data_IF_391578541825
#
_entry.id   IF_391578541825
#
_cell.length_a   1.000
_cell.length_b   1.000
_cell.length_c   1.000
_cell.angle_alpha   90.00
_cell.angle_beta   90.00
_cell.angle_gamma   90.00
#
_symmetry.space_group_name_H-M   'P 1'
#
loop_
_entity.id
_entity.type
_entity.pdbx_description
1 polymer ?
#
# COMPACT_ATOMS: atom_id res chain seq x y z
N UNK A 1 -22.01 -35.86 -34.65
CA UNK A 1 -21.52 -35.05 -35.69
C UNK A 1 -20.40 -34.28 -34.68
N UNK A 2 -19.38 -34.08 -34.62
CA UNK A 2 -18.14 -34.51 -34.83
C UNK A 2 -17.79 -32.90 -36.57
N UNK A 3 -17.18 -31.87 -35.72
CA UNK A 3 -15.90 -31.22 -36.35
C UNK A 3 -15.05 -30.96 -35.33
N UNK A 4 -13.95 -31.45 -35.18
CA UNK A 4 -12.91 -31.94 -36.46
C UNK A 4 -11.73 -30.61 -36.51
N UNK A 5 -11.04 -30.46 -35.33
CA UNK A 5 -9.57 -29.86 -35.48
C UNK A 5 -9.67 -28.31 -35.84
N UNK A 6 -8.52 -27.74 -34.78
CA UNK A 6 -6.68 -27.05 -35.38
C UNK A 6 -6.42 -27.71 -34.25
N UNK A 7 -5.86 -28.37 -34.41
CA UNK A 7 -4.49 -28.65 -33.46
C UNK A 7 -3.38 -28.02 -34.94
N UNK A 8 -2.20 -27.09 -34.09
CA UNK A 8 -0.52 -27.10 -34.05
C UNK A 8 -0.62 -25.49 -33.37
N UNK A 9 1.13 -25.25 -32.98
CA UNK A 9 2.43 -26.22 -32.58
C UNK A 9 2.88 -25.35 -31.64
N UNK A 10 3.76 -26.19 -31.32
CA UNK A 10 4.85 -25.91 -30.04
C UNK A 10 5.94 -24.96 -30.61
N UNK A 11 6.57 -24.34 -29.95
CA UNK A 11 7.67 -23.85 -29.80
C UNK A 11 8.56 -23.52 -28.09
N UNK A 12 8.82 -24.77 -27.89
CA UNK A 12 10.01 -24.81 -26.92
C UNK A 12 11.00 -23.48 -26.83
N UNK A 13 11.92 -22.54 -26.37
CA UNK A 13 12.48 -22.33 -26.06
C UNK A 13 13.45 -22.35 -24.79
N UNK A 14 14.09 -23.36 -24.61
CA UNK A 14 14.75 -23.40 -23.15
C UNK A 14 16.15 -22.24 -23.80
N UNK A 15 16.41 -21.54 -22.72
CA UNK A 15 17.69 -20.53 -22.84
C UNK A 15 18.69 -21.57 -22.36
N UNK A 16 19.57 -22.11 -22.70
CA UNK A 16 20.96 -22.53 -22.57
C UNK A 16 21.77 -21.22 -21.96
N UNK A 17 22.55 -21.21 -20.79
CA UNK A 17 23.80 -20.35 -20.97
C UNK A 17 24.88 -21.12 -20.15
N UNK A 18 26.05 -21.35 -20.97
CA UNK A 18 26.61 -21.95 -20.56
C UNK A 18 28.10 -21.53 -19.87
N UNK A 19 28.91 -21.60 -19.17
CA UNK A 19 30.23 -21.11 -18.33
C UNK A 19 30.63 -20.61 -19.05
N UNK A 20 31.60 -19.11 -18.56
CA UNK A 20 32.75 -18.95 -18.20
C UNK A 20 33.37 -18.85 -16.74
N UNK A 21 34.71 -19.57 -16.91
CA UNK A 21 35.39 -19.59 -15.62
C UNK A 21 36.29 -18.21 -15.43
N UNK A 22 37.14 -18.63 -14.36
CA UNK A 22 38.37 -17.60 -13.81
C UNK A 22 38.23 -16.11 -13.38
N UNK A 23 38.56 -15.59 -12.61
CA UNK A 23 39.93 -15.86 -11.51
C UNK A 23 39.95 -16.00 -10.07
N UNK A 24 40.42 -16.88 -9.60
CA UNK A 24 40.80 -16.47 -7.89
C UNK A 24 42.41 -15.53 -7.76
N UNK A 25 41.48 -14.99 -7.52
CA UNK A 25 42.86 -13.40 -7.13
C UNK A 25 43.25 -13.95 -5.97
N UNK A 26 44.47 -14.71 -5.64
CA UNK A 26 45.42 -14.82 -4.08
C UNK A 26 45.78 -13.81 -3.75
N UNK A 27 44.93 -12.86 -3.08
CA UNK A 27 45.85 -11.98 -2.12
C UNK A 27 47.06 -12.85 -1.30
N UNK A 28 48.23 -12.21 -1.64
CA UNK A 28 49.27 -12.18 -0.92
C UNK A 28 49.19 -11.78 0.48
N UNK A 29 49.55 -12.73 1.57
CA UNK A 29 49.60 -11.86 3.03
C UNK A 29 51.21 -11.30 2.91
N UNK A 30 50.56 -10.25 3.54
CA UNK A 30 52.36 -9.13 3.80
C UNK A 30 51.45 -8.60 5.23
N UNK A 31 52.21 -9.06 6.12
CA UNK A 31 51.98 -8.75 7.66
C UNK A 31 53.12 -7.28 8.12
N UNK A 32 52.04 -6.62 9.02
CA UNK A 32 52.40 -5.75 9.50
C UNK A 32 53.85 -4.43 9.74
N UNK A 33 52.66 -3.23 9.47
CA UNK A 33 53.47 -2.56 10.96
C UNK A 33 52.47 -0.97 11.01
N UNK A 34 52.33 -0.54 12.27
CA UNK A 34 51.39 0.62 12.47
C UNK A 34 51.58 1.89 11.97
N UNK A 35 50.22 2.00 11.70
CA UNK A 35 49.90 3.60 11.69
C UNK A 35 48.28 3.47 11.92
N UNK A 36 47.63 3.80 13.38
CA UNK A 36 46.25 3.91 13.88
C UNK A 36 45.41 5.47 12.68
N UNK A 37 44.92 4.92 11.93
CA UNK A 37 44.06 6.08 11.30
C UNK A 37 42.78 5.37 11.33
N UNK A 38 41.92 6.33 12.60
CA UNK A 38 40.41 6.04 13.10
C UNK A 38 39.59 5.62 11.87
N UNK A 39 39.23 4.02 12.22
CA UNK A 39 38.30 3.29 11.35
C UNK A 39 37.58 4.43 10.82
N UNK A 40 36.87 4.80 9.29
CA UNK A 40 35.67 5.74 8.86
C UNK A 40 34.73 4.52 9.27
N UNK A 41 33.60 4.73 10.36
CA UNK A 41 32.60 4.35 10.65
C UNK A 41 31.84 4.38 9.58
N UNK A 42 31.64 3.81 8.20
CA UNK A 42 30.86 3.60 7.31
C UNK A 42 29.34 3.72 7.89
N UNK A 43 28.77 4.88 7.20
CA UNK A 43 27.10 4.97 8.20
C UNK A 43 26.87 3.88 7.88
N UNK A 44 25.92 3.20 8.92
CA UNK A 44 25.55 1.95 9.40
C UNK A 44 24.29 2.29 8.10
N UNK A 45 24.34 1.85 6.84
CA UNK A 45 23.04 1.35 5.88
C UNK A 45 21.74 1.43 6.44
N UNK A 46 20.82 2.25 6.34
CA UNK A 46 19.54 2.30 7.41
C UNK A 46 19.12 1.04 7.12
N UNK A 47 18.68 0.24 7.54
CA UNK A 47 17.36 -0.65 7.48
C UNK A 47 16.48 -0.67 6.39
N UNK A 48 16.78 -1.03 5.03
CA UNK A 48 15.64 -0.75 3.92
C UNK A 48 14.32 -1.03 4.51
N UNK A 49 13.05 -0.30 3.35
CA UNK A 49 11.83 -0.17 3.71
C UNK A 49 11.44 -1.43 3.84
N UNK A 50 10.28 -1.90 4.37
CA UNK A 50 10.11 -2.94 4.10
C UNK A 50 8.59 -3.02 2.96
N UNK A 51 8.58 -4.04 2.01
CA UNK A 51 7.45 -3.84 1.04
C UNK A 51 6.77 -5.69 1.49
N UNK A 52 4.94 -4.94 1.53
CA UNK A 52 4.28 -5.87 2.19
C UNK A 52 3.20 -5.74 1.28
N UNK A 53 2.63 -7.22 0.61
CA UNK A 53 1.64 -7.12 0.16
C UNK A 53 0.32 -7.16 0.49
N UNK A 54 -0.30 -5.97 -0.11
CA UNK A 54 -1.84 -5.45 0.34
C UNK A 54 -3.01 -6.30 0.08
N UNK A 55 -2.81 -7.37 0.34
CA UNK A 55 -3.65 -8.70 -0.38
C UNK A 55 -5.16 -8.32 -0.40
N UNK A 56 -5.32 -7.85 1.06
CA UNK A 56 -7.00 -7.76 1.40
C UNK A 56 -7.16 -6.16 0.88
N UNK A 57 -6.47 -5.10 0.62
CA UNK A 57 -6.62 -4.34 0.02
C UNK A 57 -6.74 -4.03 -1.28
N UNK A 58 -6.03 -5.16 -1.77
CA UNK A 58 -6.37 -5.28 -3.58
C UNK A 58 -7.73 -6.17 -3.62
N UNK A 59 -8.18 -6.91 -2.74
CA UNK A 59 -9.76 -7.47 -3.35
C UNK A 59 -10.62 -5.84 -3.08
N UNK A 60 -10.52 -5.02 -2.74
CA UNK A 60 -11.36 -3.70 -2.33
C UNK A 60 -11.29 -3.09 -3.86
N UNK A 61 -10.68 -3.38 -4.84
CA UNK A 61 -10.08 -3.26 -6.64
C UNK A 61 -10.43 -1.74 -6.78
N UNK A 62 -10.44 -0.57 -7.53
CA UNK A 62 -10.44 0.21 -8.29
C UNK A 62 -11.19 1.32 -7.43
N UNK A 63 -11.09 1.64 -5.61
CA UNK A 63 -12.07 2.51 -5.06
C UNK A 63 -10.99 3.39 -4.29
N UNK A 64 -10.32 4.02 -4.98
CA UNK A 64 -9.53 4.48 -4.07
C UNK A 64 -9.19 5.84 -5.58
N UNK A 65 -8.48 6.82 -4.79
CA UNK A 65 -8.78 8.42 -5.60
C UNK A 65 -7.56 9.31 -4.73
N UNK A 66 -7.13 10.11 -5.82
CA UNK A 66 -6.32 11.12 -4.88
C UNK A 66 -6.54 12.07 -4.63
N UNK A 67 -6.44 12.73 -3.70
CA UNK A 67 -6.72 14.50 -3.44
C UNK A 67 -6.28 15.13 -4.48
N UNK A 68 -6.72 16.28 -4.78
CA UNK A 68 -6.45 17.47 -5.71
C UNK A 68 -4.85 17.57 -5.64
N UNK A 69 -4.11 17.67 -4.14
CA UNK A 69 -2.97 18.32 -3.83
C UNK A 69 -2.08 17.01 -3.62
N UNK A 70 -2.53 15.94 -3.73
CA UNK A 70 -2.28 14.44 -2.87
C UNK A 70 -0.05 14.86 -3.53
N UNK A 71 0.34 14.28 -2.68
CA UNK A 71 1.73 13.97 -3.15
C UNK A 71 2.19 12.37 -3.58
N UNK A 72 2.42 12.63 -4.67
CA UNK A 72 2.74 10.83 -4.96
C UNK A 72 4.18 10.45 -5.40
N UNK A 73 5.19 10.08 -5.24
CA UNK A 73 6.12 9.20 -5.71
C UNK A 73 6.38 8.08 -6.38
N UNK A 74 7.69 8.38 -7.77
CA UNK A 74 7.61 7.08 -8.59
C UNK A 74 7.93 5.55 -7.72
N UNK A 75 8.90 5.66 -7.55
CA UNK A 75 9.40 4.34 -6.24
C UNK A 75 9.36 4.79 -4.42
N UNK A 76 9.45 3.83 -4.08
CA UNK A 76 9.21 3.64 -2.62
C UNK A 76 10.26 4.12 -2.29
N UNK A 77 11.66 3.92 -2.75
CA UNK A 77 12.97 4.69 -2.48
C UNK A 77 12.83 6.11 -2.35
N UNK A 78 12.32 6.62 -3.66
CA UNK A 78 12.08 8.49 -3.50
C UNK A 78 11.41 8.98 -2.60
N UNK A 79 10.31 8.02 -1.81
CA UNK A 79 10.05 8.68 -0.83
C UNK A 79 10.50 8.52 0.36
N UNK A 80 11.64 7.56 1.07
CA UNK A 80 12.61 7.60 2.24
C UNK A 80 13.93 8.59 2.17
N UNK A 81 14.46 8.23 0.92
CA UNK A 81 15.47 9.24 0.66
C UNK A 81 15.26 10.25 0.76
N UNK A 82 14.30 11.33 0.43
CA UNK A 82 13.92 12.38 -0.43
C UNK A 82 14.61 12.63 -1.32
N UNK A 83 15.56 11.97 -2.13
CA UNK A 83 16.63 12.36 -3.51
C UNK A 83 15.97 12.77 -4.78
N UNK A 84 14.48 12.18 -4.68
CA UNK A 84 13.70 12.11 -5.86
C UNK A 84 12.39 12.91 -6.01
N UNK A 85 12.20 13.96 -7.17
CA UNK A 85 11.02 14.71 -7.35
C UNK A 85 9.58 13.86 -7.44
N UNK A 86 8.85 14.01 -6.71
CA UNK A 86 7.55 13.46 -6.64
C UNK A 86 6.99 13.95 -8.18
N UNK A 87 6.03 13.05 -8.53
CA UNK A 87 5.32 13.50 -9.72
C UNK A 87 4.83 15.09 -9.30
N UNK A 88 4.88 15.44 -10.82
CA UNK A 88 4.26 16.82 -10.69
C UNK A 88 2.88 17.47 -10.53
N UNK A 89 2.04 18.47 -9.89
CA UNK A 89 1.38 18.49 -9.82
C UNK A 89 0.11 18.86 -10.59
N UNK A 90 0.73 19.12 -11.68
CA UNK A 90 -0.32 19.24 -12.81
C UNK A 90 -0.80 17.39 -13.53
N UNK A 91 0.38 16.60 -13.14
CA UNK A 91 -0.13 14.90 -13.36
C UNK A 91 -1.16 14.22 -11.86
N UNK A 92 -0.91 15.34 -10.52
CA UNK A 92 -1.94 14.56 -9.86
C UNK A 92 -3.56 15.35 -9.93
N UNK A 93 -3.59 16.90 -10.10
CA UNK A 93 -4.67 17.46 -10.34
C UNK A 93 -5.25 16.77 -11.60
N UNK A 94 -4.50 16.84 -12.92
CA UNK A 94 -4.87 15.71 -14.23
C UNK A 94 -5.85 14.06 -13.46
N UNK A 95 -5.17 13.20 -12.41
CA UNK A 95 -5.75 12.38 -11.87
C UNK A 95 -6.87 12.05 -11.15
N UNK A 96 -6.69 13.46 -10.63
CA UNK A 96 -8.73 13.53 -9.30
C UNK A 96 -9.20 13.97 -10.26
N UNK A 97 -8.93 15.28 -11.13
CA UNK A 97 -10.00 15.93 -11.83
C UNK A 97 -10.63 14.88 -12.94
N UNK A 98 -9.91 13.68 -13.29
CA UNK A 98 -10.35 12.92 -14.38
C UNK A 98 -10.91 11.30 -13.72
N UNK A 99 -10.97 11.74 -12.21
CA UNK A 99 -12.00 10.97 -11.63
C UNK A 99 -11.29 9.43 -11.54
N UNK A 100 -9.80 9.21 -11.76
CA UNK A 100 -8.95 8.08 -12.17
C UNK A 100 -9.34 7.24 -10.58
N UNK A 101 -9.70 5.81 -10.85
CA UNK A 101 -9.30 4.89 -9.57
C UNK A 101 -8.73 4.15 -9.43
N UNK A 102 -8.00 4.10 -8.36
CA UNK A 102 -6.89 2.73 -8.51
C UNK A 102 -6.75 2.19 -6.81
N UNK A 103 -6.26 1.00 -6.98
CA UNK A 103 -6.14 -0.27 -6.01
C UNK A 103 -5.19 -0.01 -5.50
N UNK A 104 -4.83 -0.80 -4.35
CA UNK A 104 -3.88 -0.65 -3.66
C UNK A 104 -3.29 -1.91 -3.71
N UNK A 105 -1.94 -1.96 -3.87
CA UNK A 105 -1.57 -3.32 -3.73
C UNK A 105 -0.25 -3.94 -3.21
N UNK A 106 -0.21 -2.91 -2.74
CA UNK A 106 1.46 -2.89 -1.79
C UNK A 106 1.42 -2.19 -0.76
N UNK A 107 2.30 -2.26 0.82
CA UNK A 107 2.45 -1.21 1.53
C UNK A 107 4.09 -1.31 1.84
N UNK A 108 4.48 0.07 1.64
CA UNK A 108 5.84 0.47 2.26
C UNK A 108 5.64 1.04 3.55
N UNK A 109 6.36 0.28 4.27
CA UNK A 109 6.93 0.63 5.69
C UNK A 109 8.53 1.18 5.95
N UNK A 110 8.47 2.81 6.29
CA UNK A 110 9.94 3.45 6.26
C UNK A 110 9.60 3.55 8.02
N UNK A 111 10.95 4.35 8.06
CA UNK A 111 10.97 4.53 9.98
C UNK A 111 9.84 5.98 10.22
N UNK A 112 8.83 6.98 9.60
CA UNK A 112 8.24 7.54 9.88
C UNK A 112 7.12 7.56 8.87
N UNK A 113 6.19 6.82 7.72
CA UNK A 113 5.50 6.88 7.29
C UNK A 113 5.23 5.63 6.03
N UNK A 114 3.79 5.18 6.39
CA UNK A 114 3.39 4.15 5.87
C UNK A 114 2.78 4.53 4.72
N UNK A 115 2.98 4.00 3.44
CA UNK A 115 2.77 4.51 2.23
C UNK A 115 2.34 3.52 1.29
N UNK A 116 0.84 3.60 0.59
CA UNK A 116 0.31 2.79 -0.78
C UNK A 116 1.40 3.00 -1.58
N UNK A 117 1.22 1.63 -2.44
CA UNK A 117 1.29 1.24 -3.92
C UNK A 117 0.12 1.27 -4.90
N UNK A 118 -0.20 2.40 -5.70
CA UNK A 118 -1.30 2.86 -6.29
C UNK A 118 -1.38 2.31 -7.48
N UNK A 119 -1.70 1.29 -8.11
CA UNK A 119 -2.31 1.28 -9.84
C UNK A 119 -3.42 1.47 -9.79
N UNK A 120 -3.76 1.98 -11.19
CA UNK A 120 -4.87 2.34 -12.39
C UNK A 120 -5.06 1.24 -13.02
N UNK A 121 -6.67 1.32 -13.50
CA UNK A 121 -6.84 0.49 -14.32
C UNK A 121 -6.15 -0.42 -15.34
N UNK A 122 -5.33 1.00 -15.94
CA UNK A 122 -4.54 0.46 -17.62
C UNK A 122 -2.85 0.25 -17.33
N UNK A 123 -3.06 0.09 -15.99
CA UNK A 123 -1.57 0.01 -15.69
C UNK A 123 -0.75 1.08 -15.39
N UNK A 124 -1.04 1.85 -16.61
CA UNK A 124 0.40 3.15 -16.41
C UNK A 124 0.45 4.31 -15.77
N UNK A 125 -0.73 4.22 -15.01
CA UNK A 125 -0.13 5.27 -13.77
C UNK A 125 -0.43 4.21 -12.42
N UNK A 126 0.80 4.13 -11.61
CA UNK A 126 1.26 3.84 -10.37
C UNK A 126 1.73 4.93 -9.77
N UNK A 127 2.10 4.89 -8.52
CA UNK A 127 3.03 4.86 -7.73
C UNK A 127 2.47 5.21 -5.92
N UNK A 128 3.49 5.72 -5.29
CA UNK A 128 3.68 5.55 -3.64
C UNK A 128 3.08 6.79 -3.24
N UNK A 129 1.99 6.69 -2.29
CA UNK A 129 1.22 8.03 -1.78
C UNK A 129 1.24 7.83 -0.54
N UNK A 130 1.34 8.55 0.61
CA UNK A 130 1.24 8.06 1.87
C UNK A 130 -0.55 8.21 2.33
N UNK A 131 -0.63 6.65 3.20
CA UNK A 131 -2.17 6.44 3.26
C UNK A 131 -2.64 7.03 4.05
N UNK A 132 -1.97 7.88 5.56
CA UNK A 132 -2.72 8.55 6.21
C UNK A 132 -2.93 9.79 6.43
N UNK A 133 -2.62 10.11 5.35
CA UNK A 133 -2.53 12.02 4.95
C UNK A 133 -3.87 12.51 4.56
N UNK A 134 -4.54 11.88 3.67
CA UNK A 134 -5.69 12.68 3.01
C UNK A 134 -5.25 12.19 1.51
N UNK A 135 -3.95 11.85 1.31
CA UNK A 135 -3.68 12.07 0.05
C UNK A 135 -4.11 10.90 -1.06
N UNK A 136 -4.58 9.88 -0.28
CA UNK A 136 -5.48 8.87 -0.91
C UNK A 136 -6.73 8.74 -0.14
N UNK A 137 -8.07 8.23 -0.60
CA UNK A 137 -9.42 7.96 -0.26
C UNK A 137 -9.88 7.31 -0.88
N UNK A 138 -10.95 6.39 -0.05
CA UNK A 138 -12.40 5.45 -0.92
C UNK A 138 -13.20 6.41 -1.07
N UNK A 139 -13.96 6.03 -2.33
CA UNK A 139 -14.49 7.14 -3.06
C UNK A 139 -15.70 6.64 -2.41
N UNK A 140 -15.85 5.94 -1.69
CA UNK A 140 -17.15 5.71 -0.75
C UNK A 140 -17.22 6.54 0.91
N UNK A 141 -16.25 7.05 1.32
CA UNK A 141 -15.70 7.69 2.04
C UNK A 141 -16.55 9.18 1.69
N UNK A 142 -16.79 9.50 0.78
CA UNK A 142 -17.46 10.65 0.25
C UNK A 142 -19.25 11.12 0.16
N UNK A 143 -19.46 9.45 0.90
CA UNK A 143 -21.30 9.64 0.51
C UNK A 143 -21.68 10.24 1.59
N UNK A 144 -23.05 10.30 1.18
CA UNK A 144 -23.46 11.30 2.84
C UNK A 144 -24.12 10.56 3.44
N UNK A 145 -24.91 9.16 2.88
CA UNK A 145 -25.50 8.45 3.47
C UNK A 145 -24.55 7.85 4.08
N UNK A 146 -23.05 7.48 4.74
CA UNK A 146 -22.50 7.03 5.30
C UNK A 146 -21.59 7.57 6.32
N UNK A 147 -21.66 8.92 5.69
CA UNK A 147 -21.23 9.82 6.89
C UNK A 147 -21.03 9.79 8.55
N UNK A 148 -22.46 9.39 8.76
CA UNK A 148 -22.87 9.03 10.10
C UNK A 148 -22.45 7.98 10.83
N UNK A 149 -22.57 6.60 9.99
CA UNK A 149 -21.44 5.43 9.98
C UNK A 149 -20.05 5.65 10.37
N UNK A 150 -19.37 6.47 9.30
CA UNK A 150 -17.95 6.64 9.29
C UNK A 150 -17.45 7.67 10.76
N UNK A 151 -18.64 8.49 11.13
CA UNK A 151 -17.83 9.51 12.55
C UNK A 151 -18.37 8.25 13.72
N UNK A 152 -18.99 7.77 13.53
CA UNK A 152 -19.57 6.17 14.75
C UNK A 152 -18.14 5.48 14.61
N UNK A 153 -17.43 5.25 13.02
CA UNK A 153 -16.88 4.12 13.34
C UNK A 153 -15.32 4.66 13.55
N UNK A 154 -15.03 5.89 13.25
CA UNK A 154 -13.53 6.98 13.57
C UNK A 154 -13.82 7.19 15.67
N UNK A 155 -14.62 7.28 16.10
CA UNK A 155 -15.02 7.22 17.47
C UNK A 155 -14.51 5.97 17.94
N UNK A 156 -14.28 5.05 17.32
CA UNK A 156 -14.32 3.50 18.02
C UNK A 156 -13.06 3.19 18.09
N UNK A 157 -12.02 3.69 17.03
CA UNK A 157 -10.97 3.81 16.46
C UNK A 157 -9.83 4.89 17.39
N UNK A 158 -10.56 5.69 18.02
CA UNK A 158 -10.52 7.12 18.85
C UNK A 158 -10.43 6.36 19.93
N UNK A 159 -11.36 5.60 20.84
CA UNK A 159 -11.62 4.87 21.85
C UNK A 159 -10.52 3.57 21.81
N UNK A 160 -10.02 3.13 20.99
CA UNK A 160 -8.76 2.21 21.08
C UNK A 160 -7.45 2.45 21.11
N UNK A 161 -7.27 3.69 21.03
CA UNK A 161 -6.15 4.25 20.97
C UNK A 161 -5.83 5.45 22.50
N UNK A 162 -7.01 5.67 23.06
CA UNK A 162 -7.38 6.03 24.17
C UNK A 162 -6.98 4.53 25.53
N UNK A 163 -6.95 3.84 24.78
CA UNK A 163 -6.96 2.34 25.44
C UNK A 163 -8.53 1.96 26.75
N UNK A 164 -9.34 2.94 25.91
CA UNK A 164 -11.05 2.66 26.41
C UNK A 164 -11.55 1.68 25.31
N UNK A 165 -11.95 0.52 26.47
CA UNK A 165 -12.94 -0.67 25.09
C UNK A 165 -13.87 0.02 24.30
N UNK A 166 -13.47 -0.52 22.93
CA UNK A 166 -14.30 0.02 21.95
C UNK A 166 -15.64 -0.58 21.65
N UNK A 167 -17.05 0.08 21.75
CA UNK A 167 -17.91 -0.51 21.23
C UNK A 167 -18.70 0.17 20.09
N UNK A 168 -19.16 -1.28 19.44
CA UNK A 168 -19.67 -0.70 18.32
C UNK A 168 -21.22 -0.76 17.52
N UNK A 169 -21.74 -0.19 18.78
CA UNK A 169 -23.27 -0.17 19.15
C UNK A 169 -23.92 0.62 18.59
N UNK A 170 -23.24 2.04 18.40
CA UNK A 170 -23.41 3.13 17.56
C UNK A 170 -23.45 2.56 16.14
N UNK A 171 -22.16 2.24 15.84
CA UNK A 171 -21.95 1.86 14.01
C UNK A 171 -22.88 0.58 14.00
N UNK A 172 -23.69 -0.32 14.70
CA UNK A 172 -24.57 -0.74 14.09
C UNK A 172 -25.77 -0.86 13.61
N UNK A 173 -26.36 0.38 15.15
CA UNK A 173 -27.46 1.35 14.84
C UNK A 173 -27.13 1.69 13.33
N UNK A 174 -26.18 2.69 12.61
CA UNK A 174 -26.15 3.51 11.91
C UNK A 174 -26.25 2.23 10.55
N UNK A 175 -25.51 1.36 11.05
CA UNK A 175 -25.97 0.40 9.32
C UNK A 175 -27.50 -0.52 9.21
N UNK A 176 -27.89 -0.29 10.68
CA UNK A 176 -29.16 -0.93 10.51
C UNK A 176 -30.08 0.18 9.78
N UNK A 177 -29.47 1.49 9.64
CA UNK A 177 -30.37 2.43 8.90
C UNK A 177 -30.27 2.82 7.05
N UNK A 178 -29.13 1.76 6.83
CA UNK A 178 -28.40 2.29 5.72
C UNK A 178 -29.62 0.97 4.70
N UNK A 179 -29.60 0.81 3.58
CA UNK A 179 -29.79 0.20 2.09
C UNK A 179 -29.70 0.24 0.98
N UNK A 180 -29.54 -0.97 0.10
CA UNK A 180 -28.74 -1.22 -0.75
C UNK A 180 -27.24 -1.36 -0.73
N UNK A 181 -26.81 -0.62 -1.49
CA UNK A 181 -25.30 -0.69 -1.57
C UNK A 181 -24.45 -0.28 -0.73
N UNK A 182 -25.07 0.94 0.26
CA UNK A 182 -24.61 1.40 1.11
C UNK A 182 -24.89 0.86 2.60
N UNK A 183 -26.05 -0.94 2.54
CA UNK A 183 -26.00 -1.51 3.29
C UNK A 183 -24.64 -2.43 3.71
N UNK A 184 -24.17 -3.15 2.43
CA UNK A 184 -23.54 -4.02 2.02
C UNK A 184 -22.01 -2.98 2.45
N UNK A 185 -22.11 -2.19 2.10
CA UNK A 185 -20.82 -1.47 2.34
C UNK A 185 -20.46 -1.13 3.98
N UNK A 186 -21.52 -0.96 4.47
CA UNK A 186 -21.93 -0.75 5.95
C UNK A 186 -21.19 -2.16 6.67
N UNK A 187 -21.98 -3.25 6.70
CA UNK A 187 -21.44 -4.66 7.09
C UNK A 187 -20.22 -4.75 6.95
N UNK A 188 -19.80 -4.84 5.63
CA UNK A 188 -17.95 -4.83 5.55
C UNK A 188 -17.69 -3.72 5.97
N UNK A 189 -17.64 -2.93 6.93
CA UNK A 189 -16.98 -1.85 7.18
C UNK A 189 -16.95 -2.23 8.56
N UNK A 190 -17.71 -2.53 8.98
CA UNK A 190 -18.12 -2.90 10.82
C UNK A 190 -17.00 -4.14 10.88
N UNK A 191 -16.94 -5.24 9.81
CA UNK A 191 -16.71 -6.70 10.03
C UNK A 191 -14.89 -6.25 9.99
N UNK A 192 -14.99 -5.39 9.06
CA UNK A 192 -13.27 -4.51 9.08
C UNK A 192 -12.63 -4.21 10.43
N UNK A 193 -13.37 -3.34 10.69
CA UNK A 193 -13.09 -2.95 12.26
C UNK A 193 -13.00 -3.58 13.16
N UNK A 194 -13.95 -4.92 13.26
CA UNK A 194 -13.53 -5.94 14.24
C UNK A 194 -12.38 -6.57 14.39
N UNK A 195 -12.03 -7.03 12.73
CA UNK A 195 -11.08 -7.35 12.60
C UNK A 195 -9.57 -7.03 12.69
N UNK A 196 -9.58 -5.24 12.53
CA UNK A 196 -8.38 -4.43 13.33
C UNK A 196 -8.11 -3.93 14.30
N UNK A 197 -9.55 -4.58 15.26
CA UNK A 197 -9.30 -4.47 16.86
C UNK A 197 -8.77 -5.72 17.21
N UNK A 198 -8.93 -6.81 16.58
CA UNK A 198 -8.80 -8.46 16.88
C UNK A 198 -7.11 -8.58 16.43
N UNK A 199 -6.90 -7.95 15.68
CA UNK A 199 -5.42 -7.89 15.49
C UNK A 199 -4.38 -7.68 15.81
N UNK A 200 -3.43 -8.47 16.51
CA UNK A 200 -2.62 -7.72 17.68
C UNK A 200 -1.01 -8.01 16.88
N UNK A 201 -1.01 -8.39 15.63
CA UNK A 201 0.34 -8.80 14.66
C UNK A 201 0.86 -7.41 14.45
N UNK A 202 1.87 -7.69 14.18
CA UNK A 202 3.32 -6.18 13.79
C UNK A 202 2.33 -5.69 12.08
N UNK A 203 1.60 -5.98 11.80
CA UNK A 203 0.87 -5.54 10.30
C UNK A 203 -0.50 -4.85 10.52
N UNK A 204 -0.75 -4.17 12.00
CA UNK A 204 -1.91 -4.08 12.32
C UNK A 204 -2.65 -2.71 10.97
N UNK A 205 -1.92 -2.39 10.02
CA UNK A 205 -2.31 -1.20 9.04
C UNK A 205 -2.76 -1.83 7.71
N UNK A 206 -2.51 -3.29 7.57
CA UNK A 206 -2.88 -3.94 6.51
C UNK A 206 -4.47 -4.44 6.84
N UNK A 207 -4.76 -4.26 7.99
CA UNK A 207 -6.04 -4.67 8.44
C UNK A 207 -6.69 -3.09 8.84
N UNK A 208 -6.77 -2.25 8.30
CA UNK A 208 -6.97 -0.98 8.43
C UNK A 208 -8.42 -0.95 7.94
N UNK A 209 -9.62 -0.56 8.19
CA UNK A 209 -10.55 -0.47 7.55
C UNK A 209 -10.46 0.38 6.37
N UNK A 210 -11.20 -0.15 5.02
CA UNK A 210 -10.98 0.49 4.03
C UNK A 210 -11.51 1.59 3.62
N UNK A 211 -13.13 1.77 4.08
CA UNK A 211 -13.82 2.62 3.86
C UNK A 211 -13.36 3.99 5.04
N UNK A 212 -12.36 3.90 5.64
CA UNK A 212 -11.65 5.04 6.84
C UNK A 212 -10.90 5.76 5.95
N UNK A 213 -10.07 5.09 4.81
CA UNK A 213 -9.39 5.28 4.02
C UNK A 213 -9.36 7.17 3.51
N UNK A 214 -8.36 7.90 4.33
CA UNK A 214 -8.60 9.70 4.07
C UNK A 214 -9.44 10.45 4.74
N UNK A 215 -9.78 10.01 6.15
CA UNK A 215 -10.68 10.22 7.03
C UNK A 215 -9.69 10.45 8.54
#
# INVERSE_FOLDING_TARGET
MKHKYFRTILCSAAILFSFTTLTTLTVTKAESTDTAKPAAVSPATDPGMTVTPAKRFSKEGYVFKLARNATVYHEVNDFVSHTSKPFGKSWVKKMADKNIKFKITEFGTGRVELVAHIVDQSGKNQGWVTFFNGDLYNIYAKRKALQPLIKAELKVMDSQFEGKKPSLIQTKNEAKKLHGQNKKIANKSIKEIKDWFADKGDLSYTQYPSLLVGK
#
